data_IF_183313943388
#
_entry.id   IF_183313943388
#
_cell.length_a   1.000
_cell.length_b   1.000
_cell.length_c   1.000
_cell.angle_alpha   90.00
_cell.angle_beta   90.00
_cell.angle_gamma   90.00
#
_symmetry.space_group_name_H-M   'P 1'
#
loop_
_entity.id
_entity.type
_entity.pdbx_description
1 polymer ?
#
# COMPACT_ATOMS: atom_id res chain seq x y z
N UNK A 1 -15.73 -6.97 1.58
CA UNK A 1 -15.84 -5.49 1.12
C UNK A 1 -13.91 -5.21 1.63
N UNK A 2 -13.69 -5.44 2.38
CA UNK A 2 -12.61 -4.16 2.57
C UNK A 2 -11.45 -5.14 1.79
N UNK A 3 -11.52 -6.51 2.09
CA UNK A 3 -10.26 -7.06 1.15
C UNK A 3 -10.14 -7.37 -0.16
N UNK A 4 -11.34 -7.25 -1.00
CA UNK A 4 -11.80 -6.50 -2.18
C UNK A 4 -10.84 -5.56 -2.46
N UNK A 5 -10.90 -4.52 -1.61
CA UNK A 5 -10.64 -3.02 -1.75
C UNK A 5 -9.48 -3.21 -1.93
N UNK A 6 -8.41 -3.88 -0.98
CA UNK A 6 -7.12 -3.77 -0.50
C UNK A 6 -6.10 -4.88 -2.38
N UNK A 7 -6.96 -5.90 -2.95
CA UNK A 7 -6.27 -6.60 -3.69
C UNK A 7 -6.61 -5.87 -5.13
N UNK A 8 -8.04 -5.41 -4.91
CA UNK A 8 -7.83 -4.69 -6.16
C UNK A 8 -7.20 -3.12 -6.25
N UNK A 9 -6.33 -2.46 -5.02
CA UNK A 9 -5.69 -1.46 -5.19
C UNK A 9 -4.42 -1.94 -5.06
N UNK A 10 -4.08 -3.27 -4.76
CA UNK A 10 -2.61 -3.89 -5.65
C UNK A 10 -2.49 -4.11 -6.48
N UNK A 11 -3.37 -4.75 -7.19
CA UNK A 11 -3.88 -4.81 -8.95
C UNK A 11 -3.40 -3.70 -9.37
N UNK A 12 -4.02 -2.86 -9.22
CA UNK A 12 -4.02 -1.16 -9.52
C UNK A 12 -2.34 -1.10 -9.80
N UNK A 13 -1.84 -0.58 -8.76
CA UNK A 13 -0.72 -0.21 -8.67
C UNK A 13 0.45 -0.74 -9.12
N UNK A 14 0.15 -2.38 -9.54
CA UNK A 14 0.78 -3.13 -10.08
C UNK A 14 1.24 -3.07 -11.77
N UNK A 15 -0.04 -2.65 -12.04
CA UNK A 15 -0.81 -2.32 -13.48
C UNK A 15 0.14 -1.12 -13.63
N UNK A 16 0.23 0.08 -13.11
CA UNK A 16 0.35 1.20 -12.87
C UNK A 16 2.22 1.34 -13.40
N UNK A 17 2.72 0.35 -12.08
CA UNK A 17 4.75 0.21 -12.73
C UNK A 17 4.64 -0.66 -14.16
N UNK A 18 3.76 -1.63 -14.52
CA UNK A 18 4.16 -2.59 -15.39
C UNK A 18 4.02 -1.29 -16.71
N UNK A 19 2.64 -0.35 -16.82
CA UNK A 19 2.51 0.51 -18.15
C UNK A 19 3.36 1.89 -18.13
N UNK A 20 4.20 1.76 -17.04
CA UNK A 20 4.82 2.89 -16.64
C UNK A 20 6.58 2.45 -16.71
N UNK A 21 6.68 1.20 -17.05
CA UNK A 21 8.15 0.63 -17.43
C UNK A 21 7.81 0.32 -18.85
N UNK A 22 7.14 -0.33 -19.28
CA UNK A 22 7.03 -0.65 -20.77
C UNK A 22 5.29 -0.21 -21.31
N UNK A 23 5.37 0.36 -22.68
CA UNK A 23 3.90 0.79 -23.46
C UNK A 23 3.77 -0.37 -24.40
N UNK A 24 4.55 -1.20 -24.75
CA UNK A 24 4.20 -2.27 -25.66
C UNK A 24 3.31 -3.64 -25.54
N UNK A 25 3.04 -3.34 -23.98
CA UNK A 25 1.51 -4.58 -24.05
C UNK A 25 1.48 -5.52 -24.50
N UNK A 26 2.44 -6.29 -23.68
CA UNK A 26 2.47 -7.95 -23.84
C UNK A 26 1.30 -8.42 -23.15
N UNK A 27 0.44 -8.68 -23.63
CA UNK A 27 -1.45 -9.63 -22.99
C UNK A 27 -0.93 -10.61 -22.24
N UNK A 28 0.19 -11.52 -22.28
CA UNK A 28 0.24 -12.30 -21.32
C UNK A 28 0.90 -12.19 -20.32
N UNK A 29 1.73 -11.15 -20.37
CA UNK A 29 3.01 -10.97 -18.64
C UNK A 29 1.45 -10.10 -17.99
N UNK A 30 0.50 -9.11 -19.12
CA UNK A 30 -0.60 -8.30 -18.19
C UNK A 30 -1.70 -8.90 -17.51
N UNK A 31 -1.87 -10.32 -18.16
CA UNK A 31 -2.87 -11.14 -17.96
C UNK A 31 -2.26 -12.13 -16.48
N UNK A 32 -1.03 -12.49 -16.81
CA UNK A 32 -0.39 -12.58 -15.17
C UNK A 32 -0.15 -11.91 -14.65
N UNK A 33 0.70 -10.84 -14.73
CA UNK A 33 0.20 -9.75 -13.67
C UNK A 33 -0.89 -9.63 -13.26
N UNK A 34 -2.40 -9.43 -13.50
CA UNK A 34 -3.36 -9.02 -13.00
C UNK A 34 -4.11 -10.40 -12.23
N UNK A 35 -3.89 -11.56 -13.32
CA UNK A 35 -4.38 -13.12 -12.09
C UNK A 35 -3.63 -13.64 -10.88
N UNK A 36 -2.14 -13.13 -11.06
CA UNK A 36 -1.44 -13.61 -10.20
C UNK A 36 -1.50 -12.94 -8.80
N UNK A 37 -1.12 -11.40 -9.30
CA UNK A 37 -1.64 -10.45 -8.16
C UNK A 37 -2.82 -10.59 -7.59
N UNK A 38 -3.91 -10.89 -8.01
CA UNK A 38 -5.24 -11.16 -7.04
C UNK A 38 -5.17 -12.15 -6.26
N UNK A 39 -4.73 -13.41 -7.39
CA UNK A 39 -4.60 -14.60 -5.99
C UNK A 39 -3.27 -14.22 -4.91
N UNK A 40 -2.36 -13.85 -5.13
CA UNK A 40 -1.28 -13.70 -4.12
C UNK A 40 -2.02 -12.81 -2.97
N UNK A 41 -1.98 -11.29 -3.45
CA UNK A 41 -2.82 -10.56 -2.52
C UNK A 41 -4.12 -11.10 -1.82
N UNK A 42 -4.87 -12.25 -2.16
CA UNK A 42 -6.06 -12.50 -2.03
C UNK A 42 -5.31 -13.56 -0.78
N UNK A 43 -4.49 -14.19 -1.18
CA UNK A 43 -4.17 -15.52 -0.02
C UNK A 43 -3.11 -14.57 0.94
N UNK A 44 -2.94 -13.51 0.81
CA UNK A 44 -2.05 -12.83 1.79
C UNK A 44 -3.44 -11.98 2.50
N UNK A 45 -4.30 -11.56 2.25
CA UNK A 45 -5.47 -11.10 3.02
C UNK A 45 -6.31 -12.42 3.75
N UNK A 46 -6.25 -13.42 3.13
CA UNK A 46 -6.82 -14.61 3.93
C UNK A 46 -5.95 -15.03 5.06
N UNK A 47 -4.74 -15.14 5.12
CA UNK A 47 -3.74 -15.31 5.79
C UNK A 47 -3.38 -14.56 7.00
N UNK A 48 -3.62 -13.09 6.91
CA UNK A 48 -3.69 -12.01 7.44
C UNK A 48 -4.70 -12.18 8.51
N UNK A 49 -5.94 -12.42 7.82
CA UNK A 49 -7.28 -12.63 8.35
C UNK A 49 -6.84 -14.04 9.67
N UNK A 50 -6.52 -14.94 9.39
CA UNK A 50 -5.95 -15.82 10.24
C UNK A 50 -5.35 -15.78 11.04
N UNK A 51 -4.22 -15.52 11.57
CA UNK A 51 -3.44 -14.64 12.00
C UNK A 51 -4.14 -13.53 13.04
N UNK A 52 -4.84 -12.61 12.65
CA UNK A 52 -5.66 -11.59 13.66
C UNK A 52 -6.85 -12.13 14.24
N UNK A 53 -7.23 -13.47 14.05
CA UNK A 53 -8.72 -13.81 14.05
C UNK A 53 -9.13 -13.36 15.77
N UNK A 54 -8.16 -13.75 16.32
CA UNK A 54 -8.53 -13.37 18.16
C UNK A 54 -8.90 -11.89 18.29
N UNK A 55 -7.82 -11.22 17.64
CA UNK A 55 -8.16 -9.55 17.60
C UNK A 55 -9.18 -9.22 17.03
N UNK A 56 -9.46 -10.03 15.58
CA UNK A 56 -10.63 -9.22 14.69
C UNK A 56 -11.80 -9.70 15.64
N UNK A 57 -11.89 -11.02 16.47
CA UNK A 57 -13.56 -11.10 17.16
C UNK A 57 -13.53 -10.22 18.12
N UNK A 58 -12.74 -9.11 18.62
CA UNK A 58 -12.66 -8.06 19.90
C UNK A 58 -13.22 -6.73 19.36
N UNK A 59 -13.01 -6.78 17.94
CA UNK A 59 -12.88 -5.26 17.23
C UNK A 59 -14.17 -5.27 16.62
N UNK A 60 -15.13 -4.18 16.69
CA UNK A 60 -16.34 -4.25 16.44
C UNK A 60 -16.68 -3.99 14.51
N UNK A 61 -15.21 -3.46 14.00
CA UNK A 61 -15.40 -3.30 12.74
C UNK A 61 -14.45 -4.72 11.70
N UNK A 62 -14.29 -5.60 12.59
CA UNK A 62 -14.02 -6.93 12.17
C UNK A 62 -14.50 -7.95 12.62
N UNK A 63 -15.18 -8.33 13.73
CA UNK A 63 -15.88 -9.45 14.12
C UNK A 63 -16.92 -10.69 12.96
N UNK A 64 -17.52 -9.48 12.40
CA UNK A 64 -18.57 -10.53 11.17
C UNK A 64 -17.42 -10.91 10.08
N UNK A 65 -15.77 -10.87 10.18
CA UNK A 65 -15.05 -11.30 9.07
C UNK A 65 -15.44 -12.69 9.60
N UNK A 66 -15.41 -13.79 7.85
CA UNK A 66 -15.37 -15.14 7.84
C UNK A 66 -15.00 -16.10 8.69
N UNK A 67 -13.66 -15.67 9.16
CA UNK A 67 -13.04 -16.75 10.06
C UNK A 67 -13.37 -16.48 11.93
N UNK A 68 -13.52 -15.08 12.07
CA UNK A 68 -13.63 -14.42 13.59
C UNK A 68 -15.15 -14.96 13.69
N UNK A 69 -15.87 -14.70 13.07
CA UNK A 69 -17.22 -15.36 12.97
C UNK A 69 -17.55 -16.58 12.79
N UNK A 70 -16.31 -17.50 12.69
CA UNK A 70 -17.04 -19.41 12.66
C UNK A 70 -17.80 -19.47 10.86
N UNK A 71 -17.71 -18.76 10.45
CA UNK A 71 -17.93 -18.96 8.92
C UNK A 71 -17.18 -20.12 8.25
N UNK A 72 -16.04 -19.94 8.31
CA UNK A 72 -14.86 -20.21 7.80
C UNK A 72 -13.93 -21.35 8.82
N UNK A 73 -14.10 -22.32 8.92
CA UNK A 73 -12.83 -23.02 9.88
C UNK A 73 -11.17 -22.54 9.62
N UNK A 74 -10.59 -21.92 10.96
CA UNK A 74 -9.11 -21.36 10.41
C UNK A 74 -8.01 -22.51 9.89
N UNK A 75 -8.60 -23.60 9.61
CA UNK A 75 -7.63 -24.87 8.86
C UNK A 75 -7.80 -24.15 7.36
N UNK A 76 -8.76 -24.53 7.26
CA UNK A 76 -9.22 -24.31 5.73
C UNK A 76 -8.64 -23.37 5.49
N UNK A 77 -9.12 -22.19 6.00
CA UNK A 77 -8.33 -20.43 5.35
C UNK A 77 -7.04 -20.23 5.39
N UNK A 78 -6.38 -21.40 6.19
CA UNK A 78 -4.55 -21.50 6.34
C UNK A 78 -4.45 -22.00 5.35
N UNK A 79 -4.94 -23.01 4.16
CA UNK A 79 -4.78 -24.21 3.43
C UNK A 79 -4.92 -23.01 1.90
N UNK A 80 -6.10 -22.27 1.97
CA UNK A 80 -6.45 -21.65 1.12
C UNK A 80 -5.87 -20.92 0.63
N UNK A 81 -5.60 -19.80 1.97
CA UNK A 81 -4.32 -18.58 1.90
C UNK A 81 -3.48 -19.27 1.42
N UNK A 82 -2.49 -20.37 1.63
CA UNK A 82 -1.15 -20.36 1.45
C UNK A 82 -1.06 -20.93 -0.30
N UNK A 83 -2.22 -21.59 -0.57
CA UNK A 83 -2.70 -22.18 -1.61
C UNK A 83 -2.82 -20.96 -2.89
N UNK A 84 -3.18 -19.98 -2.48
CA UNK A 84 -3.72 -18.54 -3.50
C UNK A 84 -2.26 -17.72 -3.68
N UNK A 85 -1.78 -17.87 -2.22
CA UNK A 85 -0.34 -16.89 -2.27
C UNK A 85 0.42 -17.68 -3.34
N UNK A 86 1.29 -19.00 -2.76
CA UNK A 86 1.91 -20.19 -3.75
C UNK A 86 1.92 -19.41 -5.31
N UNK A 87 0.70 -19.82 -5.61
CA UNK A 87 -0.24 -20.27 -7.09
C UNK A 87 0.14 -18.75 -7.42
N UNK A 88 -0.41 -17.75 -7.01
CA UNK A 88 -0.50 -16.12 -7.62
C UNK A 88 1.45 -15.85 -7.35
N UNK A 89 1.91 -15.96 -6.83
CA UNK A 89 3.78 -15.92 -7.22
C UNK A 89 4.05 -16.68 -8.05
N UNK A 90 3.78 -18.02 -8.12
CA UNK A 90 4.10 -18.69 -9.27
C UNK A 90 4.07 -18.35 -10.72
N UNK A 91 2.16 -17.72 -10.55
CA UNK A 91 2.17 -17.70 -12.01
C UNK A 91 2.66 -16.28 -12.75
N UNK A 92 3.10 -15.49 -11.39
CA UNK A 92 3.59 -14.43 -11.83
C UNK A 92 5.38 -14.64 -12.46
N UNK A 93 6.05 -15.53 -11.32
CA UNK A 93 7.11 -16.13 -12.46
C UNK A 93 7.50 -17.06 -13.39
N UNK A 94 6.44 -17.35 -13.71
CA UNK A 94 6.49 -18.51 -15.22
C UNK A 94 5.92 -17.67 -15.97
N UNK A 95 4.65 -16.75 -15.69
CA UNK A 95 3.96 -15.57 -17.23
C UNK A 95 4.84 -14.58 -17.07
N UNK A 96 5.70 -13.76 -16.16
CA UNK A 96 6.00 -12.66 -16.56
C UNK A 96 7.62 -13.09 -16.54
N UNK A 97 8.42 -13.10 -15.14
CA UNK A 97 9.85 -13.27 -15.18
C UNK A 97 9.80 -14.02 -13.82
N UNK A 98 10.88 -14.34 -13.10
CA UNK A 98 11.36 -14.60 -12.09
C UNK A 98 11.71 -13.62 -11.17
N UNK A 99 12.21 -12.47 -11.34
CA UNK A 99 12.04 -11.42 -10.51
C UNK A 99 10.55 -10.86 -10.09
N UNK A 100 9.64 -10.73 -10.56
CA UNK A 100 8.57 -10.40 -10.43
C UNK A 100 7.50 -11.62 -9.88
N UNK A 101 7.90 -12.50 -9.64
CA UNK A 101 7.27 -13.77 -9.03
C UNK A 101 8.42 -13.55 -8.00
N UNK A 102 9.30 -13.82 -7.48
CA UNK A 102 10.32 -13.40 -6.31
C UNK A 102 9.44 -12.58 -5.32
N UNK A 103 9.51 -11.18 -6.13
CA UNK A 103 9.10 -9.79 -5.03
C UNK A 103 7.90 -10.38 -4.94
N UNK A 104 6.78 -10.32 -5.67
CA UNK A 104 4.98 -11.32 -5.11
C UNK A 104 5.30 -12.03 -3.73
N UNK A 105 6.46 -13.02 -3.62
CA UNK A 105 6.65 -13.81 -3.27
C UNK A 105 6.97 -13.32 -1.54
N UNK A 106 8.14 -12.01 -1.76
CA UNK A 106 8.68 -11.91 -0.38
C UNK A 106 7.88 -10.60 0.17
N UNK A 107 7.22 -10.14 -0.71
CA UNK A 107 5.53 -9.22 -0.28
C UNK A 107 4.53 -10.12 0.47
N UNK A 108 4.55 -11.32 0.31
CA UNK A 108 3.31 -11.90 0.74
C UNK A 108 3.87 -12.17 2.04
N UNK A 109 5.21 -13.11 2.04
CA UNK A 109 6.04 -12.99 3.41
C UNK A 109 6.04 -11.96 4.53
N UNK A 110 7.13 -11.30 3.64
CA UNK A 110 7.24 -10.17 4.90
C UNK A 110 5.83 -9.20 5.10
N UNK A 111 4.56 -9.15 4.28
CA UNK A 111 3.33 -8.74 5.14
C UNK A 111 2.99 -9.64 6.10
N UNK A 112 2.90 -11.03 5.83
CA UNK A 112 2.56 -12.30 7.10
C UNK A 112 3.24 -12.26 8.10
N UNK A 113 4.29 -12.35 7.85
CA UNK A 113 5.39 -13.08 8.92
C UNK A 113 6.07 -11.82 9.46
N UNK A 114 6.31 -11.05 9.02
CA UNK A 114 6.61 -9.84 9.75
C UNK A 114 5.53 -8.93 9.94
N UNK A 115 5.33 -8.00 9.15
CA UNK A 115 4.01 -7.03 9.57
C UNK A 115 2.82 -7.70 10.43
N UNK A 116 2.50 -8.58 10.25
CA UNK A 116 0.99 -8.95 11.07
C UNK A 116 1.44 -9.26 12.38
N UNK A 117 2.60 -9.92 12.56
CA UNK A 117 3.05 -10.34 13.96
C UNK A 117 3.56 -8.73 14.75
N UNK A 118 4.28 -7.95 13.90
CA UNK A 118 4.68 -6.95 14.73
C UNK A 118 3.40 -5.89 15.20
N UNK A 119 2.31 -5.54 14.53
CA UNK A 119 1.43 -4.92 14.92
C UNK A 119 1.34 -5.30 16.15
N UNK A 120 1.21 -6.24 17.26
CA UNK A 120 1.33 -6.41 18.56
C UNK A 120 2.38 -6.30 19.06
N UNK A 121 3.80 -5.71 18.91
CA UNK A 121 4.77 -5.83 19.59
C UNK A 121 5.53 -4.26 19.41
N UNK A 122 5.05 -3.28 18.25
CA UNK A 122 5.82 -2.42 18.24
C UNK A 122 5.06 -1.31 17.42
N UNK A 123 5.45 -0.10 17.98
CA UNK A 123 5.02 1.05 17.09
C UNK A 123 5.01 1.38 15.44
N UNK A 124 6.31 0.70 15.25
CA UNK A 124 7.08 0.83 14.22
C UNK A 124 6.36 -0.15 13.17
N UNK A 125 5.79 -0.81 13.45
CA UNK A 125 4.76 -1.61 12.44
C UNK A 125 4.21 -0.76 11.19
N UNK A 126 3.68 0.40 11.37
CA UNK A 126 2.93 1.17 10.15
C UNK A 126 4.52 1.30 9.15
N UNK A 127 5.23 1.95 9.83
CA UNK A 127 6.53 1.87 9.25
C UNK A 127 7.05 0.47 7.94
N UNK A 128 7.15 -0.61 8.99
CA UNK A 128 7.29 -1.96 8.10
C UNK A 128 6.65 -1.96 7.42
N UNK A 129 5.34 -2.18 7.81
CA UNK A 129 3.85 -2.38 6.85
C UNK A 129 4.17 -2.02 5.39
N UNK A 130 4.62 -0.58 5.74
CA UNK A 130 4.32 -0.01 4.71
C UNK A 130 5.91 0.02 3.69
N UNK A 131 6.90 -1.12 4.02
CA UNK A 131 7.86 -2.21 2.59
C UNK A 131 6.84 -3.14 1.86
N UNK A 132 6.38 -3.96 2.70
CA UNK A 132 5.41 -4.77 1.16
C UNK A 132 4.11 -3.73 0.50
N UNK A 133 3.97 -2.65 1.40
CA UNK A 133 2.18 -2.06 0.48
C UNK A 133 3.44 -1.06 -0.34
N UNK A 134 4.50 -0.62 -0.46
CA UNK A 134 5.43 0.04 -2.05
C UNK A 134 5.66 -1.32 -2.54
N UNK A 135 5.88 -2.12 -2.98
CA UNK A 135 6.39 -2.86 -3.31
C UNK A 135 5.40 -3.42 -4.87
N UNK A 136 4.54 -3.03 -4.69
CA UNK A 136 3.19 -3.51 -5.93
C UNK A 136 3.88 -2.51 -7.22
N UNK A 137 4.09 -1.26 -7.29
CA UNK A 137 4.54 -0.56 -8.58
C UNK A 137 5.84 -1.92 -8.73
N UNK A 138 6.70 -1.76 -7.77
CA UNK A 138 8.06 -2.57 -8.38
C UNK A 138 8.14 -3.82 -9.13
N UNK A 139 7.00 -4.29 -8.75
CA UNK A 139 6.94 -5.91 -9.24
C UNK A 139 6.27 -5.84 -10.85
N UNK A 140 5.01 -4.48 -10.82
CA UNK A 140 4.69 -4.32 -12.16
C UNK A 140 5.91 -3.97 -12.86
N UNK A 141 7.28 -2.89 -12.40
CA UNK A 141 7.96 -2.67 -13.07
C UNK A 141 8.81 -3.92 -13.47
N UNK A 142 9.22 -4.98 -12.46
CA UNK A 142 10.04 -6.17 -12.51
C UNK A 142 9.52 -6.74 -13.93
N UNK A 143 7.81 -6.98 -13.64
CA UNK A 143 7.50 -7.63 -14.84
C UNK A 143 7.57 -7.28 -16.04
N UNK A 144 7.71 -5.79 -16.37
CA UNK A 144 8.00 -5.21 -17.45
C UNK A 144 9.40 -5.82 -17.88
N UNK A 145 9.96 -4.86 -17.95
CA UNK A 145 11.61 -4.69 -17.91
C UNK A 145 12.16 -6.30 -17.17
N UNK A 146 11.99 -7.06 -16.72
CA UNK A 146 12.92 -7.94 -16.03
C UNK A 146 14.34 -7.77 -14.85
N UNK A 147 13.74 -6.33 -14.58
CA UNK A 147 15.09 -5.70 -13.94
C UNK A 147 14.13 -3.88 -12.95
N UNK A 148 14.69 -3.67 -12.25
CA UNK A 148 14.09 -2.84 -11.84
C UNK A 148 15.31 -1.44 -11.98
N UNK A 149 14.55 -0.40 -12.58
CA UNK A 149 15.47 0.71 -12.72
C UNK A 149 15.22 1.67 -11.40
N UNK A 150 15.83 3.06 -12.12
CA UNK A 150 16.16 4.18 -10.98
C UNK A 150 14.57 4.46 -10.59
N UNK A 151 13.69 4.78 -12.26
CA UNK A 151 12.26 5.33 -12.21
C UNK A 151 11.46 4.28 -11.27
N UNK A 152 11.88 2.82 -11.19
CA UNK A 152 11.07 2.05 -10.51
C UNK A 152 11.04 1.82 -9.13
N UNK A 153 12.34 2.62 -9.06
CA UNK A 153 13.07 2.67 -7.23
C UNK A 153 12.18 4.15 -6.46
N UNK A 154 12.01 5.02 -7.77
CA UNK A 154 11.31 6.21 -7.48
C UNK A 154 9.88 5.93 -7.02
N UNK A 155 9.28 5.02 -8.26
CA UNK A 155 8.04 4.91 -7.66
C UNK A 155 7.96 4.20 -6.68
N UNK A 156 8.31 3.17 -5.88
CA UNK A 156 8.39 2.29 -4.82
C UNK A 156 8.54 3.33 -3.63
N UNK A 157 9.56 4.36 -3.94
CA UNK A 157 9.43 5.66 -2.67
C UNK A 157 8.46 6.33 -2.28
N UNK A 158 7.97 6.93 -3.43
CA UNK A 158 6.81 7.31 -3.88
C UNK A 158 5.79 6.86 -3.02
N UNK A 159 5.43 5.82 -3.21
CA UNK A 159 4.06 4.86 -2.44
C UNK A 159 5.13 4.41 -1.16
N UNK A 160 5.68 4.37 -0.83
CA UNK A 160 6.44 4.06 0.46
C UNK A 160 6.44 5.26 1.30
N UNK A 161 6.23 6.73 0.59
CA UNK A 161 6.30 8.19 1.45
C UNK A 161 4.54 7.88 1.28
N UNK A 162 4.14 7.75 0.60
CA UNK A 162 2.42 8.38 0.52
C UNK A 162 1.62 7.24 1.31
N UNK A 163 2.19 6.01 1.41
CA UNK A 163 1.52 5.33 2.56
C UNK A 163 1.21 5.90 3.95
N UNK A 164 2.53 6.51 4.71
CA UNK A 164 2.89 7.12 5.46
C UNK A 164 1.43 7.99 6.38
N UNK A 165 1.31 9.25 5.80
CA UNK A 165 0.36 9.99 6.09
C UNK A 165 -1.04 9.16 5.77
N UNK A 166 -0.79 8.41 4.93
CA UNK A 166 -2.43 7.67 4.78
C UNK A 166 -2.70 6.58 6.06
N UNK A 167 -1.76 5.48 6.76
CA UNK A 167 -2.28 4.75 7.77
C UNK A 167 -1.88 5.70 8.96
N UNK A 168 -1.16 6.43 8.90
CA UNK A 168 -1.48 7.57 10.36
C UNK A 168 -2.68 8.08 10.51
N UNK A 169 -3.39 8.70 9.61
CA UNK A 169 -4.92 9.10 9.56
C UNK A 169 -5.57 8.08 9.75
N UNK A 170 -5.33 6.83 9.01
CA UNK A 170 -6.53 5.84 9.23
C UNK A 170 -6.29 5.45 10.97
N UNK A 171 -5.25 4.85 11.46
CA UNK A 171 -4.69 4.35 13.14
C UNK A 171 -4.96 5.77 13.97
N UNK A 172 -5.15 7.02 13.72
CA UNK A 172 -5.64 7.79 14.61
C UNK A 172 -7.28 7.93 14.59
N UNK A 173 -7.83 7.41 13.25
CA UNK A 173 -9.09 7.78 13.36
C UNK A 173 -9.81 6.42 14.09
N UNK A 174 -9.13 5.33 13.85
CA UNK A 174 -9.45 3.73 14.87
C UNK A 174 -8.78 3.59 15.40
N UNK A 175 -8.39 4.60 16.53
CA UNK A 175 -7.61 4.35 17.48
C UNK A 175 -8.17 3.04 18.64
N UNK A 176 -9.14 3.71 18.89
CA UNK A 176 -10.04 3.15 20.03
C UNK A 176 -10.29 0.99 19.60
N UNK A 177 -10.49 1.34 18.51
CA UNK A 177 -10.39 -0.28 17.59
C UNK A 177 -9.51 -0.91 17.96
N UNK A 178 -8.01 -0.76 17.36
CA UNK A 178 -7.08 -0.96 17.35
C UNK A 178 -6.15 -1.52 18.80
N UNK A 179 -6.93 -0.67 19.51
CA UNK A 179 -6.33 -0.62 21.47
C UNK A 179 -6.95 -1.74 21.48
N UNK A 180 -8.61 -2.02 21.24
CA UNK A 180 -9.10 -3.36 21.78
C UNK A 180 -9.00 -4.71 21.24
N UNK A 181 -8.36 -4.16 19.79
CA UNK A 181 -7.78 -5.44 19.35
C UNK A 181 -6.22 -5.71 20.04
N UNK A 182 -5.68 -5.08 20.79
CA UNK A 182 -4.57 -5.35 21.13
C UNK A 182 -3.59 -4.80 20.63
N UNK A 183 -3.60 -3.78 19.82
CA UNK A 183 -2.89 -3.64 18.69
C UNK A 183 -1.70 -2.80 19.41
N UNK A 184 -0.31 -2.47 19.11
CA UNK A 184 0.98 -1.25 19.86
C UNK A 184 0.65 -0.59 18.84
N UNK A 185 -0.18 0.40 18.35
CA UNK A 185 0.25 1.65 17.30
C UNK A 185 0.61 2.84 17.98
N UNK A 186 1.13 3.62 16.96
CA UNK A 186 2.32 5.07 17.42
C UNK A 186 0.59 5.75 17.85
N UNK A 187 -0.40 5.55 17.28
CA UNK A 187 -1.87 6.53 17.69
C UNK A 187 -2.41 5.82 18.90
N UNK A 188 -1.71 4.65 19.50
CA UNK A 188 -2.13 4.81 20.86
C UNK A 188 -1.14 4.97 22.07
N UNK A 189 -0.31 4.96 21.63
CA UNK A 189 0.95 5.78 22.20
C UNK A 189 0.95 7.16 22.38
N UNK A 190 0.62 7.76 21.63
CA UNK A 190 0.32 9.38 21.33
C UNK A 190 -0.96 10.09 22.12
N UNK A 191 -1.34 10.38 23.10
CA UNK A 191 -2.28 10.84 23.72
C UNK A 191 -2.91 12.01 23.33
N UNK A 192 -2.30 13.07 22.53
CA UNK A 192 -3.20 14.04 21.95
C UNK A 192 -2.62 14.36 20.44
N UNK A 193 -2.06 13.11 19.44
CA UNK A 193 -1.95 12.62 18.28
C UNK A 193 -0.98 14.02 17.78
N UNK A 194 -0.02 14.36 18.50
CA UNK A 194 1.15 15.54 18.11
C UNK A 194 2.49 14.96 17.16
N UNK A 195 2.17 13.36 17.69
CA UNK A 195 3.50 12.47 17.19
C UNK A 195 3.13 11.89 15.33
N UNK A 196 1.49 11.68 15.87
CA UNK A 196 1.00 11.05 14.41
C UNK A 196 1.07 12.23 13.42
N UNK A 197 0.40 13.48 14.12
CA UNK A 197 0.16 14.41 13.09
C UNK A 197 1.54 15.05 12.44
N UNK A 198 2.79 15.29 13.45
CA UNK A 198 4.23 15.49 12.87
C UNK A 198 4.49 14.43 11.91
N UNK A 199 4.72 13.44 12.19
CA UNK A 199 5.04 12.04 11.31
C UNK A 199 4.04 12.52 10.13
N UNK A 200 3.32 12.54 10.20
CA UNK A 200 2.10 12.57 8.87
C UNK A 200 2.56 13.84 7.77
N UNK A 201 2.87 15.14 8.48
CA UNK A 201 3.44 16.07 7.75
C UNK A 201 4.77 16.20 7.16
N UNK A 202 5.73 15.30 7.76
CA UNK A 202 7.38 15.31 7.25
C UNK A 202 7.44 14.14 6.58
N UNK A 203 6.53 13.05 6.90
CA UNK A 203 6.25 12.13 5.14
C UNK A 203 5.41 12.52 4.02
N UNK A 204 4.52 13.62 4.45
CA UNK A 204 3.69 14.53 3.25
C UNK A 204 5.23 15.15 2.29
N UNK A 205 5.91 15.93 2.89
CA UNK A 205 7.08 16.73 2.85
C UNK A 205 7.73 15.94 1.84
N UNK A 206 8.69 14.63 2.37
CA UNK A 206 9.60 14.15 1.13
C UNK A 206 8.44 13.23 0.08
N UNK A 207 7.38 13.07 0.26
CA UNK A 207 6.26 12.61 -0.65
C UNK A 207 6.14 13.47 -1.83
N UNK A 208 6.24 14.28 -1.72
CA UNK A 208 6.35 15.86 -2.74
C UNK A 208 7.84 15.81 -3.17
N UNK A 209 8.42 16.05 -2.50
CA UNK A 209 9.96 16.00 -2.88
C UNK A 209 10.13 14.41 -3.65
N UNK A 210 9.59 13.41 -3.61
CA UNK A 210 9.95 12.55 -4.58
C UNK A 210 9.26 12.32 -5.37
N UNK A 211 7.54 13.00 -5.72
CA UNK A 211 7.03 13.05 -6.92
C UNK A 211 7.66 13.92 -7.90
N UNK A 212 8.40 15.34 -7.50
CA UNK A 212 8.91 16.09 -8.45
C UNK A 212 10.64 15.27 -9.17
N UNK A 213 10.82 14.11 -8.29
CA UNK A 213 11.76 13.56 -8.91
C UNK A 213 12.23 12.76 -10.35
N UNK A 214 11.13 12.32 -10.70
CA UNK A 214 11.35 11.80 -12.10
C UNK A 214 11.54 13.33 -13.51
N UNK A 215 10.76 14.48 -12.94
CA UNK A 215 10.72 15.54 -13.81
C UNK A 215 12.37 16.10 -13.51
N UNK A 216 13.07 16.07 -12.51
CA UNK A 216 13.98 16.95 -11.65
C UNK A 216 15.25 15.84 -12.91
N UNK A 217 15.67 14.58 -12.50
CA UNK A 217 15.92 13.89 -13.30
C UNK A 217 15.90 13.22 -14.81
N UNK A 218 14.61 14.19 -15.82
CA UNK A 218 14.50 14.09 -17.26
C UNK A 218 14.02 13.11 -17.71
N UNK A 219 12.72 12.08 -16.75
CA UNK A 219 12.51 10.71 -16.93
C UNK A 219 10.71 11.73 -17.35
N UNK A 220 10.55 12.76 -16.75
CA UNK A 220 8.97 13.07 -17.59
C UNK A 220 8.71 14.64 -17.97
N UNK A 221 8.26 15.03 -18.46
CA UNK A 221 8.13 16.35 -19.06
C UNK A 221 7.81 17.57 -17.65
N UNK A 222 7.85 18.99 -18.13
CA UNK A 222 7.52 19.72 -16.94
C UNK A 222 6.00 19.74 -17.09
N UNK A 223 5.54 19.67 -17.71
CA UNK A 223 3.74 19.50 -17.56
C UNK A 223 3.44 18.06 -16.54
N UNK A 224 4.02 17.14 -16.47
CA UNK A 224 4.11 16.15 -15.31
C UNK A 224 4.08 16.75 -14.43
N UNK A 225 5.66 17.51 -13.89
CA UNK A 225 6.37 18.27 -12.84
C UNK A 225 5.22 19.15 -12.35
N UNK A 226 4.41 20.28 -13.06
CA UNK A 226 3.26 20.60 -12.60
C UNK A 226 2.52 20.07 -11.79
N UNK A 227 1.72 19.12 -12.39
CA UNK A 227 0.58 17.91 -11.95
C UNK A 227 1.21 17.60 -10.64
N UNK A 228 1.97 17.27 -10.18
CA UNK A 228 3.08 16.64 -9.63
C UNK A 228 2.84 17.81 -8.07
N UNK A 229 3.41 19.01 -8.37
CA UNK A 229 3.47 20.11 -7.50
C UNK A 229 2.02 20.28 -7.18
N UNK A 230 1.60 20.51 -8.05
CA UNK A 230 0.01 20.61 -7.81
C UNK A 230 -1.42 19.68 -6.76
N UNK A 231 -0.55 18.52 -7.16
CA UNK A 231 -1.03 17.32 -6.12
C UNK A 231 -0.16 17.31 -4.97
N UNK A 232 0.81 17.98 -4.86
CA UNK A 232 1.57 17.93 -4.12
C UNK A 232 1.03 18.94 -2.77
N UNK A 233 0.85 19.99 -3.42
CA UNK A 233 0.04 21.31 -2.48
C UNK A 233 -1.34 20.73 -2.45
N UNK A 234 -1.93 19.69 -2.77
CA UNK A 234 -3.30 19.20 -2.71
C UNK A 234 -3.06 18.42 -1.18
N UNK A 235 -2.11 17.54 -1.17
CA UNK A 235 -1.92 16.15 -0.23
C UNK A 235 -1.41 17.59 1.26
N UNK A 236 -0.35 18.22 0.96
CA UNK A 236 -0.03 19.22 1.66
C UNK A 236 -0.65 19.63 2.84
N UNK A 237 -1.58 20.43 2.51
CA UNK A 237 -2.27 21.08 3.03
C UNK A 237 -3.08 20.62 4.25
N UNK A 238 -4.21 19.14 4.10
CA UNK A 238 -4.57 18.54 5.18
C UNK A 238 -3.34 18.22 5.80
N UNK A 239 -2.46 17.72 5.70
CA UNK A 239 -1.72 17.34 6.46
C UNK A 239 -0.89 18.21 7.52
N UNK A 240 -0.74 19.62 6.88
CA UNK A 240 -0.42 20.63 8.18
C UNK A 240 -1.72 20.55 8.83
N UNK A 241 -2.78 21.11 8.16
CA UNK A 241 -4.30 21.38 9.06
C UNK A 241 -4.24 20.41 10.06
N UNK A 242 -3.90 19.30 9.95
CA UNK A 242 -3.72 18.00 10.78
C UNK A 242 -2.74 18.17 12.05
N UNK A 243 -1.05 18.87 11.56
CA UNK A 243 -0.61 18.74 13.03
C UNK A 243 -0.84 20.44 13.41
N UNK A 244 -1.46 21.36 12.84
CA UNK A 244 -1.82 22.74 13.66
C UNK A 244 -3.42 22.07 14.32
N UNK A 245 -4.04 21.18 13.91
CA UNK A 245 -5.50 20.76 14.93
C UNK A 245 -5.35 20.66 15.96
N UNK A 246 -6.21 21.53 17.19
CA UNK A 246 -6.83 21.02 18.48
C UNK A 246 -7.45 19.51 18.64
N UNK A 247 -9.04 19.58 17.63
CA UNK A 247 -9.79 18.35 17.17
C UNK A 247 -8.60 17.71 16.09
N UNK A 248 -8.07 16.56 16.15
CA UNK A 248 -7.65 15.98 14.94
C UNK A 248 -8.21 14.99 14.56
N UNK A 249 -9.80 14.79 15.01
CA UNK A 249 -10.39 13.66 14.26
C UNK A 249 -10.68 14.09 13.38
N UNK A 250 -11.45 15.64 12.89
CA UNK A 250 -11.77 15.66 12.10
C UNK A 250 -10.53 15.84 10.43
N UNK A 251 -9.75 16.67 11.02
CA UNK A 251 -8.45 16.50 10.21
C UNK A 251 -7.65 15.40 9.85
N UNK A 252 -7.41 14.52 10.49
CA UNK A 252 -7.31 13.07 10.36
C UNK A 252 -8.31 12.41 9.12
N UNK A 253 -9.65 12.66 9.37
CA UNK A 253 -10.51 12.13 8.30
C UNK A 253 -10.12 12.70 6.89
N UNK A 254 -10.15 13.72 7.10
CA UNK A 254 -9.96 15.13 5.67
C UNK A 254 -8.41 14.68 5.11
N UNK A 255 -7.27 14.50 5.43
CA UNK A 255 -6.11 13.92 5.06
C UNK A 255 -6.54 12.39 4.32
N UNK A 256 -7.05 11.75 5.36
CA UNK A 256 -7.36 10.25 4.61
C UNK A 256 -7.71 9.98 3.37
N UNK A 257 -9.13 10.77 3.40
CA UNK A 257 -9.98 10.77 2.27
C UNK A 257 -8.77 11.48 0.81
N UNK A 258 -8.37 12.53 1.50
CA UNK A 258 -7.26 13.63 0.35
C UNK A 258 -6.25 12.51 -0.45
N UNK A 259 -6.37 11.64 0.75
CA UNK A 259 -4.69 10.74 0.36
C UNK A 259 -5.14 9.63 -0.32
N UNK A 260 -6.27 9.02 -0.40
CA UNK A 260 -7.13 8.51 -1.20
C UNK A 260 -7.28 8.64 -3.05
N UNK A 261 -7.68 9.57 -2.94
CA UNK A 261 -8.00 10.73 -4.34
C UNK A 261 -6.30 11.08 -5.19
N UNK A 262 -5.32 11.27 -3.94
CA UNK A 262 -4.10 11.44 -4.97
C UNK A 262 -3.43 10.85 -5.19
N UNK A 263 -3.12 9.92 -5.19
CA UNK A 263 -2.53 8.49 -5.46
C UNK A 263 -2.89 8.41 -7.05
N UNK A 264 -4.58 7.97 -7.61
CA UNK A 264 -4.66 7.84 -8.82
C UNK A 264 -4.46 9.34 -9.46
N UNK A 265 -4.83 10.57 -9.14
CA UNK A 265 -4.34 12.16 -9.80
C UNK A 265 -2.74 12.71 -10.04
N UNK A 266 -1.91 11.45 -9.11
CA UNK A 266 -0.79 11.76 -9.48
C UNK A 266 0.21 10.24 -10.49
N UNK A 267 -0.65 9.13 -10.20
CA UNK A 267 0.10 8.10 -11.08
C UNK A 267 -0.70 7.90 -12.08
N UNK A 268 -1.83 8.63 -12.60
CA UNK A 268 -2.30 8.68 -14.37
C UNK A 268 -1.88 9.01 -14.94
N UNK A 269 -1.70 10.51 -14.74
CA UNK A 269 -0.38 11.88 -15.45
C UNK A 269 0.66 11.44 -15.47
N UNK A 270 1.23 10.69 -14.91
CA UNK A 270 2.12 10.15 -14.83
C UNK A 270 2.82 8.98 -15.91
N UNK A 271 1.70 7.82 -16.12
CA UNK A 271 1.73 6.65 -17.67
C UNK A 271 1.45 7.67 -18.46
N UNK A 272 0.49 8.11 -18.49
CA UNK A 272 0.30 9.20 -19.66
C UNK A 272 1.64 9.96 -20.35
N UNK A 273 2.15 10.37 -19.34
CA UNK A 273 3.48 11.46 -19.82
C UNK A 273 4.52 10.33 -20.23
N UNK A 274 4.56 9.81 -19.51
CA UNK A 274 5.93 8.63 -20.10
C UNK A 274 5.61 7.87 -21.86
N UNK A 275 3.88 7.61 -21.68
CA UNK A 275 3.34 7.21 -23.40
C UNK A 275 3.83 8.25 -24.12
N UNK A 276 4.06 9.60 -24.04
CA UNK A 276 4.05 10.60 -24.76
C UNK A 276 5.44 11.38 -25.10
N UNK A 277 6.11 11.18 -24.45
CA UNK A 277 7.99 11.09 -24.69
C UNK A 277 8.38 10.10 -25.33
#
# INVERSE_FOLDING_TARGET
>A
TRVESSAASDVYKRQIGYLAADPSRDLIVLSSLIIGTSLAAGGAAVLNQWLEREADAKMERTKDRPIPSGQIIPYNALMFGLGLSIFGSYLLYAGANPLSGLLTATTVASYVLLYTPLKKLTTWNTLIGAIPGALPPLIGWAAAEGRISTLGWILFAVLFLWQMPHFFAIAWTYRKDYQIGGFIMLSNADENGAAVALQSFVFAIALVISTLLPTILGYTSLGFGAIAFITGCYILRPAWLFLLAEDRDASARRLFITSIFYLPALLIPLVLDLWLI
#
